data_IF_366937670250
#
_entry.id   IF_366937670250
#
_cell.length_a   1.000
_cell.length_b   1.000
_cell.length_c   1.000
_cell.angle_alpha   90.00
_cell.angle_beta   90.00
_cell.angle_gamma   90.00
#
_symmetry.space_group_name_H-M   'P 1'
#
loop_
_entity.id
_entity.type
_entity.pdbx_description
1 polymer ?
#
# COMPACT_ATOMS: atom_id res chain seq x y z
N UNK A 1 7.29 -17.61 -7.40
CA UNK A 1 8.05 -17.40 -5.84
C UNK A 1 9.77 -17.22 -6.67
N UNK A 2 9.94 -15.61 -6.77
CA UNK A 2 11.47 -15.14 -6.67
C UNK A 2 12.11 -15.98 -5.91
N UNK A 3 13.58 -16.90 -6.42
CA UNK A 3 14.80 -17.51 -5.40
C UNK A 3 15.27 -16.30 -4.74
N UNK A 4 15.34 -16.52 -3.43
CA UNK A 4 15.99 -15.61 -2.50
C UNK A 4 17.58 -15.57 -3.01
N UNK A 5 18.07 -14.46 -3.44
CA UNK A 5 19.70 -14.51 -3.74
C UNK A 5 20.41 -14.41 -2.85
N UNK A 6 21.57 -15.14 -2.49
CA UNK A 6 22.47 -14.80 -1.24
C UNK A 6 23.72 -14.51 -2.16
N UNK A 7 24.57 -13.83 -1.52
CA UNK A 7 25.89 -13.34 -1.81
C UNK A 7 26.76 -14.53 -0.83
N UNK A 8 27.69 -14.82 -1.69
CA UNK A 8 29.08 -15.26 -1.21
C UNK A 8 29.74 -15.12 -0.61
N UNK A 9 29.84 -14.41 0.75
CA UNK A 9 31.12 -13.87 1.21
C UNK A 9 32.23 -14.71 1.95
N UNK A 10 32.95 -14.49 1.58
CA UNK A 10 34.73 -14.94 2.61
C UNK A 10 34.59 -15.14 3.93
N UNK A 11 35.64 -16.19 3.98
CA UNK A 11 35.73 -16.74 5.51
C UNK A 11 36.30 -15.77 6.48
N UNK A 12 37.22 -14.19 5.51
CA UNK A 12 37.31 -13.45 6.45
C UNK A 12 36.46 -12.20 6.78
N UNK A 13 35.49 -11.85 5.46
CA UNK A 13 34.93 -11.20 5.88
C UNK A 13 33.66 -11.82 6.71
N UNK A 14 33.49 -12.87 6.91
CA UNK A 14 32.28 -13.56 7.63
C UNK A 14 32.86 -13.39 9.24
N UNK A 15 34.16 -13.39 9.17
CA UNK A 15 35.01 -13.04 11.10
C UNK A 15 35.54 -11.70 11.02
N UNK A 16 35.04 -10.96 10.19
CA UNK A 16 34.96 -9.25 10.45
C UNK A 16 33.75 -9.09 11.00
N UNK A 17 32.20 -9.60 10.30
CA UNK A 17 31.27 -9.51 10.97
C UNK A 17 31.35 -9.91 12.49
N UNK A 18 31.54 -11.20 12.58
CA UNK A 18 31.91 -11.76 13.70
C UNK A 18 32.31 -10.82 15.34
N UNK A 19 33.51 -10.09 14.52
CA UNK A 19 34.28 -9.54 15.28
C UNK A 19 33.77 -7.98 15.46
N UNK A 20 32.65 -7.69 15.08
CA UNK A 20 31.53 -6.29 15.43
C UNK A 20 31.82 -5.13 14.04
N UNK A 21 32.47 -5.97 13.04
CA UNK A 21 32.83 -5.02 12.09
C UNK A 21 32.00 -4.83 10.83
N UNK A 22 31.06 -4.06 11.09
CA UNK A 22 29.54 -4.06 10.45
C UNK A 22 29.81 -4.07 9.08
N UNK A 23 30.01 -4.46 7.71
CA UNK A 23 30.24 -4.30 6.64
C UNK A 23 29.21 -3.17 6.15
N UNK A 24 29.54 -1.86 5.53
CA UNK A 24 28.32 -0.82 5.26
C UNK A 24 27.66 -1.67 3.65
N UNK A 25 26.51 -2.48 4.19
CA UNK A 25 25.44 -2.95 3.06
C UNK A 25 24.99 -1.70 3.06
N UNK A 26 25.35 -1.10 1.71
CA UNK A 26 24.58 0.17 1.24
C UNK A 26 23.33 -0.52 1.20
N UNK A 27 22.16 0.25 2.04
CA UNK A 27 21.03 -0.07 2.18
C UNK A 27 20.12 0.28 0.90
N UNK A 28 19.41 -0.82 0.23
CA UNK A 28 19.07 -0.56 -1.13
C UNK A 28 18.27 0.52 -1.02
N UNK A 29 18.59 1.14 -2.27
CA UNK A 29 18.52 2.48 -2.60
C UNK A 29 16.79 2.34 -3.23
N UNK A 30 15.50 2.20 -2.13
CA UNK A 30 14.33 2.01 -2.14
C UNK A 30 13.25 3.38 -2.57
N UNK A 31 14.69 4.69 -2.82
CA UNK A 31 14.16 5.54 -3.72
C UNK A 31 13.83 5.80 -5.05
N UNK A 32 14.61 4.39 -5.41
CA UNK A 32 13.77 4.50 -7.13
C UNK A 32 12.56 3.42 -7.30
N UNK A 33 12.16 3.25 -6.41
CA UNK A 33 10.77 2.09 -6.12
C UNK A 33 9.45 3.08 -5.65
N UNK A 34 10.26 4.17 -4.40
CA UNK A 34 9.09 5.21 -4.22
C UNK A 34 8.98 5.84 -5.31
N UNK A 35 7.17 6.26 -5.53
CA UNK A 35 6.74 6.60 -5.96
C UNK A 35 7.02 8.42 -6.21
N UNK A 36 7.48 9.14 -7.28
CA UNK A 36 8.05 10.30 -7.21
C UNK A 36 6.68 11.24 -6.16
N UNK A 37 7.42 11.99 -5.71
CA UNK A 37 6.16 12.50 -4.14
C UNK A 37 6.19 13.80 -5.26
N UNK A 38 5.39 13.85 -6.27
CA UNK A 38 4.57 14.98 -7.19
C UNK A 38 3.56 15.73 -6.38
N UNK A 39 3.45 16.79 -7.28
CA UNK A 39 1.76 17.45 -6.31
C UNK A 39 0.95 16.70 -7.01
N UNK A 40 0.98 15.94 -8.26
CA UNK A 40 0.11 15.62 -8.57
C UNK A 40 -0.43 14.55 -7.60
N UNK A 41 0.42 13.40 -6.70
CA UNK A 41 0.35 12.53 -5.81
C UNK A 41 -0.34 13.37 -4.43
N UNK A 42 -0.44 14.41 -4.15
CA UNK A 42 -1.26 15.22 -3.11
C UNK A 42 -2.50 15.67 -3.45
N UNK A 43 -2.80 15.53 -4.22
CA UNK A 43 -4.14 15.67 -5.10
C UNK A 43 -5.23 14.73 -5.21
N UNK A 44 -6.67 14.45 -5.42
CA UNK A 44 -7.48 13.86 -5.62
C UNK A 44 -7.63 14.19 -7.08
N UNK A 45 -7.28 13.05 -8.09
CA UNK A 45 -8.20 13.05 -9.34
C UNK A 45 -9.13 13.40 -10.02
N UNK A 46 -9.30 13.92 -10.90
CA UNK A 46 -11.16 14.06 -11.29
C UNK A 46 -12.17 12.84 -11.01
N UNK A 47 -10.87 11.39 -11.60
CA UNK A 47 -11.90 10.25 -11.63
C UNK A 47 -12.38 10.02 -10.04
N UNK A 48 -11.09 10.16 -9.22
CA UNK A 48 -11.59 9.54 -7.68
C UNK A 48 -12.76 10.60 -7.35
N UNK A 49 -12.89 11.95 -7.37
CA UNK A 49 -13.64 12.62 -6.94
C UNK A 49 -15.17 12.16 -7.79
N UNK A 50 -15.31 11.69 -8.76
CA UNK A 50 -16.46 11.22 -9.66
C UNK A 50 -16.76 10.11 -8.87
N UNK A 51 -15.83 9.09 -8.77
CA UNK A 51 -15.71 7.44 -8.12
C UNK A 51 -16.52 7.72 -6.49
N UNK A 52 -16.04 8.85 -5.74
CA UNK A 52 -16.17 9.22 -4.39
C UNK A 52 -18.27 9.40 -4.64
N UNK A 53 -18.32 10.38 -5.56
CA UNK A 53 -19.99 10.66 -6.24
C UNK A 53 -20.77 9.83 -6.38
N UNK A 54 -20.59 8.54 -7.02
CA UNK A 54 -21.30 7.03 -6.93
C UNK A 54 -21.43 6.55 -5.80
N UNK A 55 -20.36 6.14 -4.94
CA UNK A 55 -20.06 5.75 -3.89
C UNK A 55 -21.78 5.79 -2.68
N UNK A 56 -22.41 5.19 -1.81
CA UNK A 56 -23.18 5.29 -1.21
C UNK A 56 -22.45 5.71 0.14
N UNK A 57 -23.39 6.70 0.88
CA UNK A 57 -22.92 7.59 1.86
C UNK A 57 -21.86 6.73 3.17
N UNK A 58 -21.98 5.37 3.38
CA UNK A 58 -21.40 4.33 4.28
C UNK A 58 -20.20 3.86 3.57
N UNK A 59 -20.11 4.01 2.42
CA UNK A 59 -18.91 3.45 1.82
C UNK A 59 -17.80 4.09 1.40
N UNK A 60 -18.30 5.31 1.81
CA UNK A 60 -17.22 6.54 1.06
C UNK A 60 -15.99 7.15 1.79
N UNK A 61 -14.85 6.61 1.61
CA UNK A 61 -13.78 6.89 2.43
C UNK A 61 -13.09 7.84 2.05
N UNK A 62 -13.80 8.88 2.95
CA UNK A 62 -13.55 10.56 2.98
C UNK A 62 -12.48 11.16 3.82
N UNK A 63 -12.32 10.30 4.49
CA UNK A 63 -11.10 10.95 5.74
C UNK A 63 -9.41 10.29 5.26
N UNK A 64 -9.84 8.58 4.55
CA UNK A 64 -8.61 8.63 3.80
C UNK A 64 -8.32 8.88 2.57
N UNK A 65 -9.44 9.57 1.73
CA UNK A 65 -8.86 10.33 0.67
C UNK A 65 -8.52 11.61 0.67
N UNK A 66 -8.79 12.35 2.01
CA UNK A 66 -8.36 13.66 2.70
C UNK A 66 -6.56 12.85 3.12
N UNK A 67 -6.26 12.42 3.71
CA UNK A 67 -5.20 12.10 4.35
C UNK A 67 -4.15 11.30 3.70
N UNK A 68 -4.60 10.75 2.27
CA UNK A 68 -3.86 9.64 1.58
C UNK A 68 -4.60 9.75 0.30
N UNK A 69 -4.80 10.69 -0.37
CA UNK A 69 -5.07 11.12 -1.47
C UNK A 69 -4.68 9.98 -2.50
N UNK A 70 -2.93 9.70 -2.59
CA UNK A 70 -2.87 8.49 -3.20
C UNK A 70 -3.27 7.63 -3.49
N UNK A 71 -3.95 6.85 -2.13
CA UNK A 71 -4.71 5.92 -2.29
C UNK A 71 -6.32 5.92 -2.98
N UNK A 72 -6.27 7.23 -2.37
CA UNK A 72 -7.86 7.35 -3.13
C UNK A 72 -7.72 7.18 -4.75
N UNK A 73 -6.86 7.63 -4.88
CA UNK A 73 -6.61 8.32 -6.62
C UNK A 73 -6.88 6.62 -6.85
N UNK A 74 -5.42 5.30 -6.18
CA UNK A 74 -5.42 4.22 -7.04
C UNK A 74 -6.72 3.40 -6.53
N UNK A 75 -7.35 3.39 -5.40
CA UNK A 75 -8.93 3.00 -5.19
C UNK A 75 -9.78 3.25 -6.58
N UNK A 76 -9.57 4.60 -6.77
CA UNK A 76 -10.84 5.16 -8.08
C UNK A 76 -10.42 4.33 -9.55
N UNK A 77 -9.37 4.10 -9.60
CA UNK A 77 -8.43 3.39 -10.81
C UNK A 77 -8.94 2.60 -10.76
N UNK A 78 -8.82 1.39 -10.03
CA UNK A 78 -8.96 -0.32 -9.55
C UNK A 78 -10.46 -0.16 -10.13
N UNK A 79 -11.58 0.72 -9.32
CA UNK A 79 -12.83 0.57 -9.51
C UNK A 79 -13.37 -0.24 -10.59
N UNK A 80 -12.94 0.18 -11.79
CA UNK A 80 -13.65 -1.07 -12.66
C UNK A 80 -12.94 -2.61 -12.96
N UNK A 81 -12.17 -2.88 -12.08
CA UNK A 81 -11.77 -4.19 -11.73
C UNK A 81 -11.98 -4.37 -10.05
N UNK A 82 -13.05 -5.24 -9.88
CA UNK A 82 -13.69 -5.63 -8.51
C UNK A 82 -12.54 -6.49 -7.96
N UNK A 83 -11.65 -7.26 -9.15
CA UNK A 83 -10.63 -8.25 -8.94
C UNK A 83 -9.42 -7.93 -7.95
N UNK A 84 -8.67 -7.03 -8.81
CA UNK A 84 -7.76 -5.90 -8.25
C UNK A 84 -7.61 -5.19 -7.05
N UNK A 85 -9.17 -4.52 -7.30
CA UNK A 85 -9.40 -3.22 -6.31
C UNK A 85 -9.88 -4.66 -5.17
N UNK A 86 -10.05 -5.70 -4.91
CA UNK A 86 -10.14 -6.52 -3.98
C UNK A 86 -8.88 -6.84 -3.31
N UNK A 87 -7.97 -7.33 -4.09
CA UNK A 87 -6.94 -7.32 -3.55
C UNK A 87 -5.65 -6.20 -2.90
N UNK A 88 -6.06 -5.34 -3.25
CA UNK A 88 -5.18 -4.30 -2.98
C UNK A 88 -5.86 -3.54 -1.83
N UNK A 89 -7.07 -3.68 -1.49
CA UNK A 89 -7.80 -3.78 -0.21
C UNK A 89 -7.43 -4.28 0.81
N UNK A 90 -7.38 -5.65 0.20
CA UNK A 90 -6.35 -6.55 1.23
C UNK A 90 -5.40 -6.37 1.92
N UNK A 91 -3.93 -5.99 0.61
CA UNK A 91 -3.18 -5.44 1.02
C UNK A 91 -3.03 -4.53 1.52
N UNK A 92 -3.91 -3.05 1.83
CA UNK A 92 -3.89 -2.30 2.84
C UNK A 92 -4.62 -2.86 3.88
N UNK A 93 -5.22 -3.27 4.16
CA UNK A 93 -6.01 -3.71 5.72
C UNK A 93 -4.97 -5.17 6.37
N UNK A 94 -4.55 -6.00 5.79
CA UNK A 94 -3.63 -7.08 6.09
C UNK A 94 -2.37 -6.60 5.86
N UNK A 95 -2.02 -6.64 6.93
CA UNK A 95 -0.36 -6.75 7.25
C UNK A 95 0.83 -7.79 6.68
N UNK A 96 1.08 -7.52 5.55
CA UNK A 96 1.88 -9.48 5.02
C UNK A 96 3.07 -8.83 5.92
N UNK A 97 3.48 -8.03 5.63
CA UNK A 97 5.33 -7.96 5.99
C UNK A 97 5.80 -7.47 7.30
N UNK A 98 4.99 -7.06 8.41
CA UNK A 98 5.59 -6.57 9.76
C UNK A 98 6.29 -5.72 9.69
N UNK A 99 5.92 -4.52 10.71
CA UNK A 99 6.42 -3.34 11.15
C UNK A 99 6.01 -2.23 9.91
N UNK A 100 4.55 -2.33 10.09
CA UNK A 100 3.84 -0.94 9.73
C UNK A 100 2.62 -0.56 10.73
N UNK A 101 2.67 0.93 10.85
CA UNK A 101 1.98 0.76 11.98
C UNK A 101 0.70 0.87 11.82
N UNK A 102 0.18 0.54 10.94
CA UNK A 102 -0.96 0.38 9.96
C UNK A 102 -1.95 1.91 10.04
N UNK A 103 -3.26 1.85 9.29
CA UNK A 103 -4.32 2.82 9.62
C UNK A 103 -4.58 3.62 10.79
N UNK A 104 -4.62 4.65 10.83
CA UNK A 104 -6.09 5.62 12.18
C UNK A 104 -7.37 4.54 12.30
N UNK A 105 -8.12 3.89 13.05
CA UNK A 105 -8.87 3.57 13.39
C UNK A 105 -10.02 3.89 12.68
N UNK A 106 -10.35 5.04 12.32
CA UNK A 106 -11.49 6.05 11.42
C UNK A 106 -10.87 5.53 10.03
N UNK A 107 -9.90 5.74 9.50
CA UNK A 107 -9.34 5.13 8.19
C UNK A 107 -9.70 3.91 7.83
N UNK A 108 -9.24 2.89 9.30
CA UNK A 108 -9.32 1.47 8.79
C UNK A 108 -11.13 1.38 8.19
N UNK A 109 -11.60 1.79 9.67
CA UNK A 109 -13.32 1.58 9.42
C UNK A 109 -13.87 1.83 8.24
N UNK A 110 -13.22 3.25 7.64
CA UNK A 110 -13.49 3.85 6.24
C UNK A 110 -13.35 2.58 4.87
N UNK A 111 -12.27 1.96 5.45
CA UNK A 111 -11.48 0.90 4.43
C UNK A 111 -12.13 -0.25 4.32
N UNK A 112 -12.54 -0.54 5.63
CA UNK A 112 -13.63 -1.96 6.30
C UNK A 112 -15.50 -1.85 5.41
N UNK A 113 -15.66 -0.97 5.29
CA UNK A 113 -17.13 -0.25 5.05
C UNK A 113 -17.06 -0.51 3.33
N UNK A 114 -15.98 0.27 2.49
CA UNK A 114 -15.86 0.19 1.67
C UNK A 114 -15.86 -1.22 0.89
N UNK A 115 -15.02 -1.96 1.54
CA UNK A 115 -14.58 -3.43 1.49
C UNK A 115 -16.05 -4.58 1.21
N UNK A 116 -16.86 -4.47 2.51
CA UNK A 116 -18.16 -4.71 2.90
C UNK A 116 -19.19 -4.20 1.86
N UNK A 117 -19.01 -3.04 1.64
CA UNK A 117 -19.91 -2.55 0.48
C UNK A 117 -19.59 -3.55 -1.44
N UNK A 118 -18.20 -3.74 -1.12
CA UNK A 118 -17.81 -4.14 -2.53
C UNK A 118 -18.18 -5.64 -2.53
N UNK A 119 -18.03 -6.65 -1.65
CA UNK A 119 -18.30 -7.97 -1.41
C UNK A 119 -20.10 -8.03 -2.25
N UNK A 120 -20.93 -7.10 -0.92
CA UNK A 120 -22.56 -7.21 -1.56
C UNK A 120 -22.80 -6.77 -2.57
N UNK A 121 -21.77 -5.73 -3.82
CA UNK A 121 -22.34 -5.68 -4.72
C UNK A 121 -21.95 -6.81 -6.08
N UNK A 122 -21.09 -7.96 -4.79
CA UNK A 122 -20.30 -8.76 -6.10
C UNK A 122 -21.04 -10.33 -5.76
N UNK A 123 -21.94 -9.90 -4.70
CA UNK A 123 -22.61 -11.36 -4.28
C UNK A 123 -23.96 -11.18 -5.90
N UNK A 124 -23.87 -12.51 -6.29
CA UNK A 124 -25.26 -12.09 -7.12
C UNK A 124 -26.93 -12.29 -7.09
#
# INVERSE_FOLDING_TARGET
>A
MEPLSFEIVTVEEARLILDGAVPAHGEPDWAGRRQPETAEAKTLSATALKWLAVLPPQARPLELCRSYPRIGNQLAALWADPAALSDFLADLLIDKRGGRQGFPGGIALELSQLQEHLLRTMEP
#
